data_IF_414522854544
#
_entry.id   IF_414522854544
#
_cell.length_a   1.000
_cell.length_b   1.000
_cell.length_c   1.000
_cell.angle_alpha   90.00
_cell.angle_beta   90.00
_cell.angle_gamma   90.00
#
_symmetry.space_group_name_H-M   'P 1'
#
loop_
_entity.id
_entity.type
_entity.pdbx_description
1 polymer ?
#
# COMPACT_ATOMS: atom_id res chain seq x y z
N UNK A 1 -73.24 72.06 48.23
CA UNK A 1 -74.05 72.24 49.08
C UNK A 1 -72.73 72.28 50.26
N UNK A 2 -71.88 73.42 51.05
CA UNK A 2 -70.75 73.63 51.66
C UNK A 2 -69.94 72.89 52.27
N UNK A 3 -68.51 72.35 51.97
CA UNK A 3 -67.86 72.53 52.68
C UNK A 3 -68.26 72.06 54.34
N UNK A 4 -67.39 71.30 55.07
CA UNK A 4 -66.95 71.22 56.34
C UNK A 4 -65.38 70.23 56.56
N UNK A 5 -64.56 71.21 57.28
CA UNK A 5 -63.30 70.99 57.26
C UNK A 5 -62.97 70.40 58.28
N UNK A 6 -62.58 69.32 58.50
CA UNK A 6 -62.55 68.14 59.84
C UNK A 6 -60.89 67.93 59.71
N UNK A 7 -59.76 68.52 60.67
CA UNK A 7 -58.67 67.84 60.76
C UNK A 7 -58.58 66.76 61.69
N UNK A 8 -56.61 66.14 61.07
CA UNK A 8 -56.46 65.10 62.12
C UNK A 8 -55.79 64.61 61.24
N UNK A 9 -54.02 64.30 61.24
CA UNK A 9 -53.08 63.76 62.11
C UNK A 9 -53.34 62.48 62.45
N UNK A 10 -52.06 61.61 62.18
CA UNK A 10 -50.67 61.69 61.79
C UNK A 10 -50.28 60.35 61.50
N UNK A 11 -48.96 60.39 61.01
CA UNK A 11 -48.22 58.95 60.96
C UNK A 11 -47.73 58.80 59.38
N UNK A 12 -46.60 59.44 58.78
CA UNK A 12 -45.23 59.13 59.15
C UNK A 12 -44.50 57.81 58.79
N UNK A 13 -43.87 58.05 57.97
CA UNK A 13 -43.10 56.22 57.75
C UNK A 13 -42.84 56.49 56.48
N UNK A 14 -41.85 56.91 55.37
CA UNK A 14 -41.29 56.21 54.49
C UNK A 14 -41.17 55.09 53.77
N UNK A 15 -41.93 56.08 52.57
CA UNK A 15 -42.16 55.51 51.39
C UNK A 15 -40.62 54.59 50.88
N UNK A 16 -40.92 53.65 50.32
CA UNK A 16 -40.08 52.90 49.02
C UNK A 16 -38.66 52.57 48.74
N UNK A 17 -38.31 52.44 49.87
CA UNK A 17 -36.65 52.35 49.59
C UNK A 17 -35.59 50.56 49.34
N UNK A 18 -36.61 50.08 50.46
CA UNK A 18 -35.74 49.21 50.35
C UNK A 18 -35.74 47.40 50.49
N UNK A 19 -37.63 46.94 50.51
CA UNK A 19 -38.16 45.89 50.20
C UNK A 19 -38.09 45.73 48.44
N UNK A 20 -38.14 46.64 47.78
CA UNK A 20 -38.05 46.46 45.93
C UNK A 20 -36.47 46.63 45.66
N UNK A 21 -35.74 46.94 46.46
CA UNK A 21 -33.93 46.58 46.26
C UNK A 21 -33.98 45.30 46.40
N UNK A 22 -34.48 45.07 47.48
CA UNK A 22 -34.12 43.40 48.03
C UNK A 22 -34.04 42.40 47.15
N UNK A 23 -35.44 42.56 47.06
CA UNK A 23 -36.64 41.58 46.15
C UNK A 23 -35.69 41.58 44.51
N UNK A 24 -35.57 43.03 44.36
CA UNK A 24 -34.78 42.83 43.07
C UNK A 24 -33.56 42.51 42.72
N UNK A 25 -32.99 42.54 43.65
CA UNK A 25 -31.57 42.03 43.98
C UNK A 25 -31.38 40.11 43.87
N UNK A 26 -32.35 39.66 44.93
CA UNK A 26 -32.78 38.71 44.82
C UNK A 26 -33.22 37.40 43.84
N UNK A 27 -34.23 38.66 42.52
CA UNK A 27 -35.17 38.37 41.44
C UNK A 27 -33.56 37.94 40.15
N UNK A 28 -32.72 39.29 40.43
CA UNK A 28 -31.64 39.23 39.34
C UNK A 28 -30.34 38.33 39.99
N UNK A 29 -30.42 37.61 41.17
CA UNK A 29 -29.36 36.48 41.65
C UNK A 29 -30.65 35.36 40.95
N UNK A 30 -31.33 35.35 41.19
CA UNK A 30 -32.04 33.82 40.62
C UNK A 30 -31.78 34.11 39.09
N UNK A 31 -32.07 34.81 38.19
CA UNK A 31 -31.87 34.70 36.70
C UNK A 31 -30.96 34.71 36.66
N UNK A 32 -29.90 35.25 36.69
CA UNK A 32 -28.21 35.02 36.97
C UNK A 32 -27.55 33.49 37.14
N UNK A 33 -28.12 33.03 38.05
CA UNK A 33 -28.25 31.17 38.52
C UNK A 33 -28.98 30.64 37.10
N UNK A 34 -29.78 31.01 37.06
CA UNK A 34 -30.57 30.14 36.27
C UNK A 34 -30.12 30.11 34.74
N UNK A 35 -29.65 31.48 34.18
CA UNK A 35 -29.35 31.62 32.88
C UNK A 35 -27.58 31.03 32.96
N UNK A 36 -26.65 31.34 33.90
CA UNK A 36 -25.45 30.70 34.43
C UNK A 36 -25.45 29.24 34.23
N UNK A 37 -26.50 28.51 34.94
CA UNK A 37 -26.66 26.55 34.53
C UNK A 37 -27.25 26.59 33.57
N UNK A 38 -28.38 27.28 32.80
CA UNK A 38 -28.64 26.73 31.35
C UNK A 38 -27.40 27.50 30.14
N UNK A 39 -26.87 28.30 30.37
CA UNK A 39 -25.69 28.54 29.26
C UNK A 39 -24.43 27.39 30.07
N UNK A 40 -23.87 26.84 30.95
CA UNK A 40 -23.13 26.06 31.10
C UNK A 40 -23.56 24.98 30.53
N UNK A 41 -24.44 24.71 30.70
CA UNK A 41 -25.31 22.83 29.98
C UNK A 41 -25.20 22.99 28.77
N UNK A 42 -25.58 24.24 27.60
CA UNK A 42 -25.04 24.15 26.19
C UNK A 42 -24.16 24.19 25.83
N UNK A 43 -23.28 25.09 26.18
CA UNK A 43 -21.93 25.02 26.14
C UNK A 43 -21.00 24.00 26.47
N UNK A 44 -21.08 22.96 26.90
CA UNK A 44 -20.81 21.72 27.73
C UNK A 44 -21.14 20.38 26.74
N UNK A 45 -22.53 21.05 26.20
CA UNK A 45 -23.16 19.95 25.33
C UNK A 45 -22.54 20.02 23.82
N UNK A 46 -22.74 21.52 23.47
CA UNK A 46 -22.07 22.21 22.08
C UNK A 46 -20.66 21.79 22.07
N UNK A 47 -19.73 21.95 23.16
CA UNK A 47 -18.47 21.15 23.08
C UNK A 47 -18.24 20.18 23.16
N UNK A 48 -18.88 19.41 23.84
CA UNK A 48 -19.09 17.45 24.00
C UNK A 48 -19.66 16.77 22.50
N UNK A 49 -20.33 17.33 22.13
CA UNK A 49 -20.81 17.46 20.64
C UNK A 49 -19.88 17.38 19.75
N UNK A 50 -19.02 18.87 19.55
CA UNK A 50 -18.42 18.70 18.93
C UNK A 50 -17.02 18.61 18.81
N UNK A 51 -16.33 18.15 19.85
CA UNK A 51 -15.81 17.21 20.27
C UNK A 51 -15.68 15.92 19.99
N UNK A 52 -16.47 15.42 20.41
CA UNK A 52 -17.48 13.64 20.05
C UNK A 52 -17.56 13.54 18.69
N UNK A 53 -18.02 14.70 17.85
CA UNK A 53 -17.92 14.15 16.01
C UNK A 53 -16.74 14.84 15.52
N UNK A 54 -15.72 15.47 16.25
CA UNK A 54 -14.41 15.37 15.39
C UNK A 54 -13.88 14.00 15.90
N UNK A 55 -13.40 13.72 16.92
CA UNK A 55 -12.71 12.59 17.21
C UNK A 55 -13.62 11.38 16.37
N UNK A 56 -14.61 11.15 16.13
CA UNK A 56 -15.03 10.48 15.63
C UNK A 56 -14.95 10.26 14.24
N UNK A 57 -14.86 11.42 13.90
CA UNK A 57 -14.64 11.64 11.97
C UNK A 57 -13.17 11.13 12.16
N UNK A 58 -11.90 11.83 12.81
CA UNK A 58 -10.63 11.62 12.89
C UNK A 58 -10.00 9.90 12.74
N UNK A 59 -11.29 9.64 13.96
CA UNK A 59 -11.15 7.88 14.05
C UNK A 59 -11.37 7.09 12.69
N UNK A 60 -12.42 7.71 12.07
CA UNK A 60 -13.47 7.21 10.56
C UNK A 60 -12.22 7.21 9.64
N UNK A 61 -11.65 8.52 9.21
CA UNK A 61 -10.44 8.87 8.52
C UNK A 61 -9.58 7.97 8.32
N UNK A 62 -8.88 7.76 9.84
CA UNK A 62 -8.16 6.80 9.99
C UNK A 62 -7.85 5.39 9.81
N UNK A 63 -9.49 4.97 10.02
CA UNK A 63 -9.95 3.72 10.00
C UNK A 63 -10.01 3.43 8.12
N UNK A 64 -10.28 4.17 7.33
CA UNK A 64 -10.89 4.61 6.17
C UNK A 64 -9.34 4.60 5.20
N UNK A 65 -8.53 5.04 5.74
CA UNK A 65 -6.88 5.13 5.80
C UNK A 65 -5.86 4.25 5.39
N UNK A 66 -6.16 3.42 6.62
CA UNK A 66 -6.00 2.17 6.70
C UNK A 66 -5.81 1.20 5.79
N UNK A 67 -7.63 1.14 5.34
CA UNK A 67 -8.12 -0.01 4.63
C UNK A 67 -7.38 0.54 2.94
N UNK A 68 -7.60 1.65 2.24
CA UNK A 68 -7.09 1.87 1.18
C UNK A 68 -5.41 2.31 1.11
N UNK A 69 -4.32 2.38 2.00
CA UNK A 69 -3.34 1.95 1.87
C UNK A 69 -2.71 1.10 1.18
N UNK A 70 -3.07 -0.28 1.38
CA UNK A 70 -3.11 -1.56 0.23
C UNK A 70 -3.34 -0.98 -0.94
N UNK A 71 -4.78 -0.72 -1.53
CA UNK A 71 -5.32 -0.17 -1.95
C UNK A 71 -3.97 0.83 -3.49
N UNK A 72 -3.98 1.70 -2.58
CA UNK A 72 -2.94 2.97 -3.21
C UNK A 72 -1.67 2.57 -2.84
N UNK A 73 -0.90 1.38 -2.56
CA UNK A 73 -0.01 0.41 -3.18
C UNK A 73 0.02 -0.25 -4.56
N UNK A 74 -0.83 -0.96 -5.00
CA UNK A 74 -1.65 -1.78 -5.52
C UNK A 74 -1.33 -1.18 -6.89
N UNK A 75 -2.45 0.17 -6.63
CA UNK A 75 -2.75 0.97 -8.05
C UNK A 75 -1.49 1.39 -8.64
N UNK A 76 -0.23 1.67 -7.81
CA UNK A 76 0.79 2.24 -7.87
C UNK A 76 1.68 1.10 -8.88
N UNK A 77 1.62 0.20 -8.57
CA UNK A 77 2.87 -0.98 -9.05
C UNK A 77 1.84 -1.48 -10.33
N UNK A 78 0.81 -1.72 -10.56
CA UNK A 78 -0.41 -1.16 -11.94
C UNK A 78 -0.39 -0.48 -13.06
N UNK A 79 0.14 1.24 -12.81
CA UNK A 79 0.59 1.97 -12.84
C UNK A 79 1.49 1.55 -13.73
N UNK A 80 2.82 1.75 -12.99
CA UNK A 80 4.16 1.05 -12.98
C UNK A 80 4.37 0.06 -14.20
N UNK A 81 3.56 -0.89 -14.10
CA UNK A 81 3.65 -2.26 -15.06
C UNK A 81 2.86 -1.69 -16.50
N UNK A 82 1.92 -0.88 -16.00
CA UNK A 82 1.08 -0.80 -17.27
C UNK A 82 2.05 0.06 -18.43
N UNK A 83 2.55 1.34 -17.67
CA UNK A 83 3.44 2.24 -18.48
C UNK A 83 4.50 1.72 -19.03
N UNK A 84 5.25 0.40 -18.35
CA UNK A 84 6.31 -0.28 -18.70
C UNK A 84 5.76 -1.15 -19.97
N UNK A 85 4.80 -1.87 -19.81
CA UNK A 85 3.73 -2.98 -20.54
C UNK A 85 3.62 -2.06 -22.45
N UNK A 86 3.32 -0.87 -22.13
CA UNK A 86 2.63 -0.04 -23.04
C UNK A 86 4.00 1.11 -23.79
N UNK A 87 5.12 1.14 -23.03
CA UNK A 87 6.42 0.85 -23.83
C UNK A 87 6.88 0.28 -24.43
N UNK A 88 6.46 -1.10 -24.33
CA UNK A 88 7.07 -2.27 -24.88
C UNK A 88 6.07 -2.84 -26.18
N UNK A 89 4.74 -2.55 -26.32
CA UNK A 89 4.33 -2.64 -27.41
C UNK A 89 4.39 -1.36 -28.06
N UNK A 90 4.79 -0.22 -27.96
CA UNK A 90 5.09 1.14 -28.67
C UNK A 90 6.34 0.48 -29.29
N UNK A 91 7.10 0.01 -28.42
CA UNK A 91 8.19 -0.41 -29.42
C UNK A 91 8.29 -1.73 -30.37
N UNK A 92 7.45 -2.65 -29.94
CA UNK A 92 7.22 -3.54 -30.93
C UNK A 92 6.29 -3.31 -32.38
N UNK A 93 5.25 -2.21 -31.69
CA UNK A 93 4.90 -1.66 -32.93
C UNK A 93 5.34 -1.15 -33.94
N UNK A 94 6.79 -0.30 -33.68
CA UNK A 94 7.72 0.38 -34.67
C UNK A 94 8.62 -0.74 -35.16
N UNK A 95 8.86 -1.58 -34.77
CA UNK A 95 9.59 -3.17 -35.18
C UNK A 95 9.03 -3.58 -36.15
N UNK A 96 7.06 -3.90 -36.30
CA UNK A 96 6.50 -4.39 -37.24
C UNK A 96 6.04 -3.47 -38.57
N UNK A 97 6.33 -2.43 -37.96
CA UNK A 97 6.06 -1.16 -39.03
C UNK A 97 6.86 -1.06 -40.19
N UNK A 98 8.36 -1.13 -39.06
CA UNK A 98 9.49 -1.68 -40.08
C UNK A 98 9.63 -2.76 -40.92
N UNK A 99 9.55 -3.98 -40.44
CA UNK A 99 9.63 -5.64 -41.22
C UNK A 99 8.28 -5.23 -42.18
N UNK A 100 7.24 -4.48 -42.05
CA UNK A 100 5.97 -4.47 -42.82
C UNK A 100 7.02 -3.72 -44.36
N UNK A 101 7.13 -2.42 -43.95
CA UNK A 101 8.85 -1.49 -44.85
C UNK A 101 9.19 -2.35 -45.76
N UNK A 102 10.10 -3.39 -44.90
CA UNK A 102 10.95 -4.56 -45.51
C UNK A 102 10.50 -4.91 -47.03
N UNK A 103 9.50 -6.04 -45.81
CA UNK A 103 8.44 -6.80 -47.20
C UNK A 103 7.68 -6.24 -48.53
N UNK A 104 7.72 -4.98 -48.18
CA UNK A 104 6.98 -4.39 -49.74
C UNK A 104 8.38 -3.77 -50.27
N UNK A 105 9.21 -3.20 -49.72
CA UNK A 105 10.89 -3.50 -50.31
C UNK A 105 10.92 -3.93 -51.31
N UNK A 106 11.51 -5.35 -50.56
CA UNK A 106 11.95 -6.28 -51.48
C UNK A 106 11.03 -6.79 -52.50
N UNK A 107 9.34 -6.84 -52.05
CA UNK A 107 8.59 -7.36 -53.14
C UNK A 107 8.84 -6.61 -54.36
N UNK A 108 8.86 -5.13 -54.14
CA UNK A 108 8.80 -4.14 -55.39
C UNK A 108 10.22 -4.09 -55.90
N UNK A 109 11.47 -4.47 -55.24
CA UNK A 109 12.77 -5.08 -55.89
C UNK A 109 12.38 -6.28 -56.55
N UNK A 110 12.00 -7.25 -56.58
CA UNK A 110 11.99 -8.63 -56.73
C UNK A 110 11.13 -8.21 -58.00
N UNK A 111 10.15 -7.72 -58.68
CA UNK A 111 9.26 -7.13 -59.56
C UNK A 111 9.91 -6.42 -60.40
N UNK A 112 10.81 -5.53 -59.82
CA UNK A 112 11.69 -4.55 -60.76
C UNK A 112 12.76 -5.62 -61.61
N UNK A 113 13.66 -6.71 -60.63
CA UNK A 113 15.08 -7.61 -61.38
C UNK A 113 14.07 -8.30 -62.28
N UNK A 114 12.73 -8.81 -62.28
CA UNK A 114 12.05 -9.68 -63.61
C UNK A 114 12.06 -8.96 -64.78
N UNK A 115 11.86 -7.39 -64.48
CA UNK A 115 11.37 -6.87 -65.39
C UNK A 115 12.29 -6.06 -66.74
N UNK A 116 13.22 -6.54 -66.51
CA UNK A 116 15.22 -5.72 -66.91
C UNK A 116 16.28 -6.29 -66.86
N UNK A 117 16.78 -7.31 -67.51
CA UNK A 117 17.76 -7.90 -66.80
C UNK A 117 19.47 -7.00 -67.59
N UNK A 118 19.25 -6.02 -67.98
CA UNK A 118 20.75 -5.49 -68.91
C UNK A 118 21.05 -4.16 -68.07
N UNK A 119 20.50 -3.25 -66.76
CA UNK A 119 20.56 -2.22 -65.99
C UNK A 119 21.28 -3.17 -64.52
N UNK A 120 22.25 -4.66 -64.42
CA UNK A 120 21.87 -5.59 -63.62
C UNK A 120 23.01 -4.64 -62.44
N UNK A 121 23.97 -4.37 -62.42
CA UNK A 121 25.16 -3.85 -61.61
C UNK A 121 24.98 -2.84 -60.90
N UNK A 122 24.20 -1.52 -61.22
CA UNK A 122 24.15 -0.09 -61.05
C UNK A 122 22.85 -0.71 -60.06
N UNK A 123 21.81 -1.36 -60.39
CA UNK A 123 20.50 -2.06 -59.48
C UNK A 123 21.17 -2.85 -58.01
N UNK A 124 22.44 -3.66 -58.26
CA UNK A 124 22.63 -4.51 -57.70
C UNK A 124 23.36 -3.65 -56.78
N UNK A 125 24.11 -2.84 -56.85
CA UNK A 125 24.69 -1.96 -56.25
C UNK A 125 23.61 -0.65 -55.08
N UNK A 126 23.01 -0.32 -55.73
CA UNK A 126 21.78 0.24 -55.26
C UNK A 126 21.00 -0.54 -54.36
N UNK A 127 20.77 -1.68 -54.47
CA UNK A 127 19.85 -2.95 -53.41
C UNK A 127 20.85 -3.30 -52.47
N UNK A 128 22.47 -3.04 -52.39
CA UNK A 128 23.63 -3.42 -51.75
C UNK A 128 23.33 -2.27 -50.46
N UNK A 129 23.31 -0.93 -51.72
CA UNK A 129 23.63 0.24 -50.31
C UNK A 129 22.14 0.44 -49.46
N UNK A 130 21.23 0.07 -50.26
CA UNK A 130 19.59 -0.10 -49.30
C UNK A 130 19.87 -1.27 -48.60
N UNK A 131 20.05 -2.18 -48.98
CA UNK A 131 20.65 -3.31 -47.29
C UNK A 131 21.67 -3.10 -46.65
N UNK A 132 22.29 -2.59 -47.05
CA UNK A 132 23.45 -1.81 -45.61
C UNK A 132 22.73 -1.04 -44.71
N UNK A 133 21.84 0.07 -45.40
CA UNK A 133 21.54 1.28 -44.69
C UNK A 133 20.41 0.51 -43.79
N UNK A 134 19.75 -0.51 -44.29
CA UNK A 134 18.08 -1.63 -43.59
C UNK A 134 18.86 -2.31 -42.26
N UNK A 135 20.65 -2.60 -42.07
CA UNK A 135 21.30 -3.28 -41.43
C UNK A 135 21.90 -2.71 -39.91
N UNK A 136 21.90 -1.45 -40.59
CA UNK A 136 22.46 -0.08 -39.32
C UNK A 136 21.13 0.51 -39.02
N UNK A 137 19.86 0.60 -39.39
CA UNK A 137 18.84 0.66 -38.66
C UNK A 137 18.11 0.04 -38.19
N UNK A 138 18.70 -1.69 -38.36
CA UNK A 138 17.96 -3.08 -37.15
C UNK A 138 18.93 -2.99 -36.48
N UNK A 139 20.29 -2.54 -36.26
CA UNK A 139 21.10 -2.74 -35.27
C UNK A 139 20.67 -1.28 -34.43
N UNK A 140 20.75 -0.37 -34.82
CA UNK A 140 20.17 1.00 -33.96
C UNK A 140 19.25 0.49 -33.11
N UNK A 141 18.04 -0.14 -33.38
CA UNK A 141 16.88 -0.51 -32.95
C UNK A 141 16.90 -1.51 -32.02
N UNK A 142 17.83 -2.49 -32.40
CA UNK A 142 18.67 -3.80 -31.60
C UNK A 142 18.98 -3.14 -29.93
N UNK A 143 20.21 -2.40 -30.44
CA UNK A 143 21.08 -1.90 -29.42
C UNK A 143 20.33 -1.62 -28.66
N UNK A 144 19.06 -0.10 -28.94
CA UNK A 144 17.99 0.68 -28.12
C UNK A 144 17.52 0.07 -27.38
N UNK A 145 17.13 -1.73 -28.11
CA UNK A 145 16.30 -3.16 -27.16
C UNK A 145 17.42 -3.30 -25.52
N UNK A 146 18.56 -3.60 -26.31
CA UNK A 146 19.68 -3.97 -25.37
C UNK A 146 19.40 -3.15 -23.91
N UNK A 147 19.47 -1.70 -24.20
CA UNK A 147 20.47 -0.69 -23.66
C UNK A 147 18.79 -0.91 -22.78
N UNK A 148 17.62 -0.84 -23.08
CA UNK A 148 16.39 -0.77 -22.47
C UNK A 148 16.10 -1.70 -21.42
N UNK A 149 16.42 -3.39 -22.02
CA UNK A 149 16.48 -4.31 -21.79
C UNK A 149 17.70 -4.30 -20.06
N UNK A 150 18.65 -3.91 -20.51
CA UNK A 150 19.79 -3.84 -19.52
C UNK A 150 19.32 -2.92 -18.13
N UNK A 151 18.42 -2.03 -18.35
CA UNK A 151 17.73 -1.17 -17.48
C UNK A 151 16.84 -1.61 -16.78
N UNK A 152 16.09 -2.44 -17.36
CA UNK A 152 15.01 -3.13 -16.59
C UNK A 152 15.52 -4.53 -15.76
N UNK A 153 16.56 -5.12 -16.16
CA UNK A 153 17.20 -5.67 -15.47
C UNK A 153 18.19 -5.32 -13.91
N UNK A 154 18.58 -4.28 -14.48
CA UNK A 154 19.49 -3.18 -13.68
C UNK A 154 18.50 -2.61 -12.40
N UNK A 155 16.81 -2.38 -12.89
CA UNK A 155 16.02 -1.89 -11.46
C UNK A 155 15.38 -3.26 -10.64
N UNK A 156 15.08 -4.66 -11.83
CA UNK A 156 14.72 -5.79 -11.00
C UNK A 156 15.66 -5.82 -9.56
N UNK A 157 17.37 -5.95 -10.29
CA UNK A 157 18.02 -6.40 -9.58
C UNK A 157 18.42 -4.79 -8.12
N UNK A 158 17.74 -3.90 -8.52
CA UNK A 158 17.88 -3.01 -7.36
C UNK A 158 16.74 -3.72 -6.12
N UNK A 159 15.72 -3.84 -6.55
CA UNK A 159 14.67 -4.22 -6.24
C UNK A 159 14.66 -5.38 -5.19
N UNK A 160 15.36 -6.16 -6.04
CA UNK A 160 15.46 -7.72 -5.21
C UNK A 160 16.58 -7.32 -4.00
N UNK A 161 17.94 -6.63 -3.99
CA UNK A 161 18.65 -6.20 -3.08
C UNK A 161 18.00 -5.36 -2.17
N UNK A 162 16.86 -4.81 -2.16
CA UNK A 162 16.55 -3.91 -1.13
C UNK A 162 15.80 -4.50 -0.53
N UNK A 163 14.52 -6.13 -1.07
CA UNK A 163 14.33 -6.82 -0.77
C UNK A 163 14.78 -7.76 0.23
N UNK A 164 16.27 -7.95 -0.44
CA UNK A 164 17.11 -8.93 0.52
C UNK A 164 17.50 -8.11 1.75
N UNK A 165 18.14 -6.87 1.80
CA UNK A 165 18.69 -6.35 3.31
C UNK A 165 17.25 -6.26 4.02
N UNK A 166 15.77 -6.08 4.12
CA UNK A 166 14.72 -6.33 4.64
C UNK A 166 14.36 -7.26 5.12
N UNK A 167 14.47 -8.61 4.34
CA UNK A 167 14.61 -9.71 5.06
C UNK A 167 15.48 -10.37 5.44
N UNK A 168 17.07 -9.80 5.69
CA UNK A 168 17.70 -10.25 6.28
C UNK A 168 17.74 -10.00 7.62
N UNK A 169 16.84 -8.42 7.93
CA UNK A 169 16.84 -7.80 9.34
C UNK A 169 15.86 -8.42 9.84
N UNK A 170 14.69 -8.76 8.94
CA UNK A 170 13.74 -9.70 9.68
C UNK A 170 14.26 -11.04 10.36
N UNK A 171 15.24 -11.63 9.34
CA UNK A 171 15.78 -12.68 10.12
C UNK A 171 16.20 -12.93 10.99
N UNK A 172 16.99 -12.05 10.84
CA UNK A 172 18.11 -11.64 11.86
C UNK A 172 17.50 -11.54 13.52
N UNK A 173 16.51 -10.45 13.42
CA UNK A 173 15.48 -10.60 14.75
C UNK A 173 15.03 -11.48 15.19
N UNK A 174 13.98 -12.28 14.25
CA UNK A 174 13.70 -13.47 13.98
C UNK A 174 14.23 -14.67 15.17
N UNK A 175 15.45 -14.81 14.57
CA UNK A 175 16.80 -15.60 14.85
C UNK A 175 17.01 -15.30 16.52
N UNK A 176 16.92 -13.67 16.73
CA UNK A 176 17.17 -13.68 18.23
C UNK A 176 16.24 -14.22 18.86
N UNK A 177 14.86 -13.53 18.54
CA UNK A 177 13.83 -13.75 19.16
C UNK A 177 13.74 -15.53 19.47
N UNK A 178 14.15 -16.33 18.43
CA UNK A 178 13.66 -17.68 19.33
C UNK A 178 14.89 -18.48 19.13
N UNK A 179 15.67 -17.62 19.56
CA UNK A 179 17.10 -18.12 20.29
C UNK A 179 16.76 -19.38 21.74
N UNK A 180 17.33 -19.93 21.82
CA UNK A 180 16.78 -21.16 23.14
C UNK A 180 15.90 -21.79 23.24
N UNK A 181 15.78 -22.07 24.67
CA UNK A 181 14.43 -23.07 24.40
C UNK A 181 13.43 -22.96 25.42
N UNK A 182 13.40 -21.79 25.67
CA UNK A 182 12.26 -20.93 26.77
C UNK A 182 10.75 -20.77 25.73
N UNK A 183 9.75 -20.36 26.74
CA UNK A 183 8.16 -20.93 26.16
C UNK A 183 8.04 -19.77 25.23
N UNK A 184 8.05 -18.57 25.17
CA UNK A 184 7.91 -17.59 24.57
C UNK A 184 8.60 -17.60 23.01
N UNK A 185 10.11 -18.19 23.06
CA UNK A 185 10.30 -18.53 21.77
C UNK A 185 9.66 -19.77 21.01
N UNK A 186 9.44 -20.72 21.49
CA UNK A 186 8.67 -21.96 21.52
C UNK A 186 7.42 -21.31 20.87
N UNK A 187 6.67 -20.70 21.21
CA UNK A 187 5.52 -19.86 20.68
C UNK A 187 5.88 -19.22 19.35
N UNK A 188 6.87 -18.26 19.85
CA UNK A 188 7.17 -17.47 18.80
C UNK A 188 6.92 -18.79 17.09
N UNK A 189 8.02 -19.82 17.20
CA UNK A 189 8.30 -20.46 16.34
C UNK A 189 6.74 -21.26 15.89
N UNK A 190 6.41 -21.72 16.59
CA UNK A 190 4.81 -21.73 16.15
C UNK A 190 3.90 -21.08 15.12
N UNK A 191 4.03 -19.79 15.73
CA UNK A 191 3.30 -19.19 15.18
C UNK A 191 4.12 -18.63 13.73
N UNK A 192 5.19 -18.59 13.70
CA UNK A 192 5.95 -18.51 12.43
C UNK A 192 5.63 -19.33 11.38
N UNK A 193 5.71 -20.90 11.79
CA UNK A 193 4.88 -22.06 11.34
C UNK A 193 3.81 -22.15 10.59
N UNK A 194 2.81 -21.98 11.35
CA UNK A 194 1.71 -21.58 11.10
C UNK A 194 1.33 -20.30 9.98
N UNK A 195 2.58 -19.40 10.14
CA UNK A 195 2.07 -18.20 9.07
C UNK A 195 2.70 -18.41 8.02
N UNK A 196 3.80 -19.01 7.54
CA UNK A 196 4.35 -19.78 6.98
C UNK A 196 3.53 -20.52 5.96
N UNK A 197 2.98 -21.26 6.52
CA UNK A 197 2.13 -22.62 6.09
C UNK A 197 0.81 -21.95 5.58
N UNK A 198 0.56 -21.09 6.20
CA UNK A 198 -0.97 -20.35 5.93
C UNK A 198 -0.26 -19.41 4.37
N UNK A 199 0.63 -18.77 4.59
CA UNK A 199 0.86 -17.93 3.08
C UNK A 199 1.17 -18.86 2.00
N UNK A 200 2.56 -19.67 2.21
CA UNK A 200 2.71 -20.78 1.05
C UNK A 200 1.43 -21.27 0.44
N UNK A 201 0.67 -21.87 1.41
CA UNK A 201 -0.87 -22.56 0.55
C UNK A 201 -1.84 -21.39 -0.09
N UNK A 202 -1.61 -20.22 0.26
CA UNK A 202 -2.19 -19.08 -0.47
C UNK A 202 -1.88 -18.78 -1.59
N UNK A 203 -0.30 -19.17 -2.03
CA UNK A 203 0.35 -18.37 -3.08
C UNK A 203 0.95 -19.93 -4.19
N UNK A 204 0.51 -20.87 -3.59
CA UNK A 204 0.43 -21.82 -4.60
C UNK A 204 -1.02 -21.96 -5.00
N UNK A 205 -1.78 -21.65 -4.53
CA UNK A 205 -3.44 -21.79 -4.72
C UNK A 205 -3.55 -20.64 -5.96
N UNK A 206 -2.99 -19.56 -5.69
CA UNK A 206 -2.87 -18.06 -6.30
C UNK A 206 -1.97 -18.21 -7.71
N UNK A 207 -0.99 -19.39 -8.02
CA UNK A 207 -0.05 -19.46 -8.67
C UNK A 207 0.92 -18.78 -8.59
N UNK A 208 1.30 -17.77 -7.78
CA UNK A 208 2.48 -16.86 -7.60
C UNK A 208 3.69 -17.40 -7.34
N UNK A 209 3.36 -18.95 -6.45
CA UNK A 209 4.75 -19.60 -6.32
C UNK A 209 4.03 -20.90 -7.22
N UNK A 210 5.18 -21.82 -7.60
CA UNK A 210 4.59 -23.08 -7.97
C UNK A 210 5.23 -24.20 -7.23
N UNK A 211 6.11 -23.96 -6.17
CA UNK A 211 6.71 -24.88 -4.88
C UNK A 211 7.30 -24.63 -3.91
N UNK A 212 6.61 -24.38 -2.49
CA UNK A 212 7.40 -24.38 -1.52
C UNK A 212 8.53 -23.93 -1.40
N UNK A 213 9.10 -22.37 -1.47
CA UNK A 213 10.43 -22.34 -1.00
C UNK A 213 11.61 -22.87 -0.45
N UNK A 214 11.12 -24.24 0.43
CA UNK A 214 11.73 -24.63 1.06
C UNK A 214 12.16 -26.25 0.43
N UNK A 215 11.69 -26.10 -0.89
CA UNK A 215 11.69 -27.34 -1.73
C UNK A 215 11.91 -27.01 -2.70
N UNK A 216 12.27 -25.62 -3.10
CA UNK A 216 13.00 -25.05 -4.43
C UNK A 216 14.42 -24.81 -4.28
N UNK A 217 15.27 -25.82 -5.65
CA UNK A 217 16.30 -26.02 -5.71
C UNK A 217 16.91 -24.64 -5.85
N UNK A 218 16.24 -23.75 -6.83
CA UNK A 218 16.71 -22.34 -7.32
C UNK A 218 16.94 -21.46 -6.28
N UNK A 219 16.01 -21.05 -4.74
CA UNK A 219 15.44 -20.74 -3.90
C UNK A 219 17.10 -21.03 -3.05
N UNK A 220 17.07 -22.28 -2.86
CA UNK A 220 18.26 -22.31 -1.92
C UNK A 220 20.18 -22.57 -2.29
N UNK A 221 19.79 -22.39 -3.74
CA UNK A 221 21.03 -22.12 -4.34
C UNK A 221 21.42 -20.63 -3.80
N UNK A 222 20.33 -19.90 -4.46
CA UNK A 222 20.32 -18.25 -3.88
C UNK A 222 20.10 -17.60 -3.03
N UNK A 223 19.63 -18.09 -1.72
CA UNK A 223 19.47 -18.00 -0.55
C UNK A 223 19.14 -19.08 0.26
N UNK A 224 20.62 -19.69 1.13
CA UNK A 224 20.96 -20.64 1.27
C UNK A 224 20.33 -20.50 3.00
N UNK A 225 20.47 -19.35 3.76
CA UNK A 225 20.60 -19.01 4.65
C UNK A 225 19.20 -19.65 5.29
N UNK A 226 18.36 -18.73 4.89
CA UNK A 226 17.09 -18.28 4.13
C UNK A 226 15.99 -19.62 4.28
N UNK A 227 16.72 -20.59 3.39
CA UNK A 227 15.88 -21.92 3.15
C UNK A 227 16.14 -22.92 4.74
N UNK A 228 17.34 -22.74 5.20
CA UNK A 228 17.52 -23.20 6.57
C UNK A 228 17.49 -23.21 7.40
N UNK A 229 17.48 -21.77 7.75
CA UNK A 229 16.45 -21.03 8.61
C UNK A 229 14.39 -21.65 8.45
N UNK A 230 14.01 -21.13 7.68
CA UNK A 230 12.66 -21.92 7.52
C UNK A 230 12.58 -23.44 7.75
N UNK A 231 13.94 -24.49 7.37
CA UNK A 231 14.09 -25.96 7.70
C UNK A 231 14.35 -25.93 9.04
N UNK A 232 14.89 -25.25 9.64
CA UNK A 232 14.98 -25.66 10.97
C UNK A 232 13.60 -25.13 12.10
N UNK A 233 13.18 -23.63 11.77
CA UNK A 233 11.84 -23.43 12.25
C UNK A 233 10.63 -24.21 12.32
N UNK A 234 10.71 -24.89 10.85
CA UNK A 234 10.02 -26.33 10.67
C UNK A 234 9.69 -27.50 11.46
N UNK A 235 10.48 -27.95 11.64
CA UNK A 235 11.40 -29.18 12.04
C UNK A 235 11.53 -29.02 13.94
N UNK A 236 12.00 -27.57 14.24
CA UNK A 236 11.68 -27.09 15.36
C UNK A 236 10.20 -27.08 15.99
N UNK A 237 9.02 -27.40 15.11
CA UNK A 237 7.91 -27.40 15.76
C UNK A 237 6.77 -28.34 15.73
N UNK A 238 7.42 -29.33 14.33
CA UNK A 238 7.21 -30.71 14.36
C UNK A 238 7.04 -31.17 15.76
N UNK A 239 5.26 -31.89 15.93
CA UNK A 239 5.46 -32.63 17.12
C UNK A 239 6.73 -34.14 17.35
N UNK A 240 6.82 -34.17 19.04
CA UNK A 240 7.88 -35.65 18.69
C UNK A 240 7.23 -36.81 18.53
N UNK A 241 7.42 -37.41 17.53
CA UNK A 241 6.98 -38.57 16.90
C UNK A 241 7.29 -39.03 17.91
N UNK A 242 5.68 -40.19 18.98
CA UNK A 242 5.92 -40.74 20.02
C UNK A 242 6.64 -42.25 19.62
N UNK A 243 7.94 -41.96 20.46
CA UNK A 243 8.35 -42.67 21.08
C UNK A 243 7.92 -43.74 21.81
N UNK A 244 8.23 -44.66 20.85
CA UNK A 244 7.58 -46.41 21.06
C UNK A 244 8.60 -46.78 22.37
N UNK A 245 7.83 -46.95 23.28
CA UNK A 245 8.16 -48.26 24.36
C UNK A 245 7.13 -49.07 24.47
N UNK A 246 7.40 -49.88 23.35
CA UNK A 246 7.26 -51.60 23.11
C UNK A 246 7.31 -52.32 24.96
N UNK A 247 6.13 -52.49 25.04
CA UNK A 247 5.76 -53.66 25.87
C UNK A 247 6.98 -54.94 26.01
N UNK A 248 7.59 -55.31 27.53
CA UNK A 248 7.97 -56.71 26.88
C UNK A 248 7.28 -57.54 27.86
N UNK A 249 6.49 -58.47 27.47
CA UNK A 249 5.83 -59.66 28.95
C UNK A 249 6.47 -60.85 27.79
N UNK A 250 7.14 -61.56 28.53
CA UNK A 250 6.20 -62.39 29.43
C UNK A 250 6.44 -62.47 30.82
#
# INVERSE_FOLDING_TARGET
>A
MDNNWGTGRAGGGLDGGYTGSLDHAISNLHVGRSQGRQQGRKEGFDEGRSQGYAQGWDAGVACANQKLEPLRGYVRQYFEEAVQLRAVVQRQKTIIDLMYQQLSQVAGAAKRAEAKPTASESEAFAALQSSNELLKARLEVMDMHYAAALEQSRLRQLQYKRSLVFMRAVQGLLEELVHGDNPEARDIRQRFVKRYQDQVARDLRAGEIQVAPELDEVFGKQLPETQRFIMDMLQSAAPEQDGDESAPAP
#
